data_IF_307941797623
#
_entry.id   IF_307941797623
#
_cell.length_a   1.000
_cell.length_b   1.000
_cell.length_c   1.000
_cell.angle_alpha   90.00
_cell.angle_beta   90.00
_cell.angle_gamma   90.00
#
_symmetry.space_group_name_H-M   'P 1'
#
loop_
_entity.id
_entity.type
_entity.pdbx_description
1 polymer ?
#
# COMPACT_ATOMS: atom_id res chain seq x y z
N UNK A 1 -3.37 -22.32 58.58
CA UNK A 1 -2.94 -21.50 58.22
C UNK A 1 -1.66 -21.73 57.63
N UNK A 2 -1.48 -21.77 55.98
CA UNK A 2 -0.12 -21.88 55.64
C UNK A 2 -0.34 -22.44 54.32
N UNK A 3 -1.00 -21.87 52.81
CA UNK A 3 -0.99 -21.98 51.20
C UNK A 3 0.11 -21.04 50.95
N UNK A 4 1.60 -21.99 50.99
CA UNK A 4 2.79 -20.80 50.84
C UNK A 4 2.65 -21.19 49.27
N UNK A 5 2.44 -19.78 48.53
CA UNK A 5 3.86 -19.14 48.05
C UNK A 5 4.33 -19.80 46.62
N UNK A 6 3.97 -20.85 45.94
CA UNK A 6 4.25 -21.60 44.94
C UNK A 6 3.63 -20.94 43.27
N UNK A 7 2.42 -20.54 43.40
CA UNK A 7 1.84 -20.35 42.16
C UNK A 7 1.69 -19.37 41.85
N UNK A 8 2.19 -17.78 42.70
CA UNK A 8 2.63 -16.43 41.78
C UNK A 8 3.43 -16.36 40.71
N UNK A 9 5.05 -17.25 41.45
CA UNK A 9 5.66 -17.05 40.27
C UNK A 9 5.85 -17.45 38.77
N UNK A 10 5.32 -18.29 38.68
CA UNK A 10 4.92 -19.13 37.31
C UNK A 10 4.32 -18.54 36.47
N UNK A 11 3.06 -17.89 36.91
CA UNK A 11 2.02 -16.52 36.25
C UNK A 11 3.10 -15.41 35.94
N UNK A 12 3.78 -15.24 36.60
CA UNK A 12 4.62 -13.69 36.46
C UNK A 12 5.63 -13.75 34.95
N UNK A 13 5.78 -15.00 35.29
CA UNK A 13 7.08 -15.66 34.27
C UNK A 13 6.41 -15.62 32.85
N UNK A 14 5.11 -15.66 32.76
CA UNK A 14 4.30 -15.99 31.48
C UNK A 14 3.84 -14.70 30.81
N UNK A 15 3.72 -14.03 31.54
CA UNK A 15 3.55 -12.43 31.80
C UNK A 15 4.45 -11.85 31.10
N UNK A 16 5.82 -11.89 31.34
CA UNK A 16 7.22 -10.77 30.82
C UNK A 16 7.31 -11.40 29.59
N UNK A 17 7.10 -12.67 28.82
CA UNK A 17 7.46 -13.42 27.79
C UNK A 17 6.09 -12.62 26.90
N UNK A 18 4.99 -12.34 27.58
CA UNK A 18 4.06 -11.56 26.35
C UNK A 18 4.11 -10.24 26.04
N UNK A 19 5.02 -9.75 26.76
CA UNK A 19 5.07 -8.24 26.56
C UNK A 19 6.11 -7.97 25.80
N UNK A 20 6.94 -8.96 25.24
CA UNK A 20 8.01 -8.30 24.34
C UNK A 20 7.58 -8.80 22.70
N UNK A 21 6.17 -9.28 22.42
CA UNK A 21 5.48 -9.80 21.21
C UNK A 21 4.66 -8.59 20.78
N UNK A 22 4.53 -7.50 21.51
CA UNK A 22 3.67 -6.63 21.14
C UNK A 22 4.22 -4.88 21.04
N UNK A 23 4.98 -5.21 19.98
CA UNK A 23 5.04 -3.42 19.06
C UNK A 23 6.40 -4.20 18.16
N UNK A 24 6.05 -5.02 16.91
CA UNK A 24 6.58 -4.71 15.41
C UNK A 24 5.85 -3.29 14.97
N UNK A 25 6.28 -2.43 15.56
CA UNK A 25 6.02 -0.84 15.08
C UNK A 25 6.82 -1.00 13.77
N UNK A 26 5.73 -1.31 12.45
CA UNK A 26 6.57 -1.62 11.15
C UNK A 26 6.45 0.42 10.95
N UNK A 27 7.65 0.74 10.40
CA UNK A 27 8.19 2.10 9.90
C UNK A 27 8.15 1.93 8.76
N UNK A 28 7.18 2.41 7.99
CA UNK A 28 6.92 3.09 6.35
C UNK A 28 8.21 3.70 5.67
N UNK A 29 9.10 4.16 6.23
CA UNK A 29 10.02 4.95 6.18
C UNK A 29 11.29 3.58 5.56
N UNK A 30 11.17 2.54 5.97
CA UNK A 30 11.52 1.43 5.37
C UNK A 30 11.42 0.51 4.46
N UNK A 31 10.35 0.86 3.88
CA UNK A 31 9.46 0.40 2.55
C UNK A 31 11.06 0.25 1.91
N UNK A 32 10.93 -0.37 0.93
CA UNK A 32 11.62 -0.40 -0.35
C UNK A 32 10.53 -0.03 -1.77
N UNK A 33 10.89 0.78 -2.22
CA UNK A 33 9.93 1.14 -2.93
C UNK A 33 10.82 1.47 -4.71
N UNK A 34 9.98 0.49 -6.10
CA UNK A 34 10.92 0.09 -7.12
C UNK A 34 10.03 1.19 -8.21
N UNK A 35 10.45 2.04 -8.74
CA UNK A 35 9.65 2.93 -9.78
C UNK A 35 9.81 2.16 -11.03
N UNK A 36 8.35 1.64 -11.52
CA UNK A 36 8.33 1.04 -12.68
C UNK A 36 8.28 1.79 -13.44
N UNK A 37 7.58 2.83 -14.01
CA UNK A 37 7.43 4.15 -14.84
C UNK A 37 7.26 5.40 -14.31
N UNK A 38 7.22 6.21 -14.61
CA UNK A 38 7.27 8.02 -14.00
C UNK A 38 6.34 8.55 -15.32
N UNK A 39 5.48 9.35 -15.34
CA UNK A 39 5.03 10.22 -15.98
C UNK A 39 4.59 11.98 -15.71
N UNK A 40 5.03 12.84 -16.84
CA UNK A 40 4.96 13.83 -16.03
C UNK A 40 3.39 14.38 -16.80
N UNK A 41 3.03 15.08 -16.72
CA UNK A 41 1.62 15.89 -17.47
C UNK A 41 2.28 17.06 -17.74
N UNK A 42 1.61 16.71 -19.22
CA UNK A 42 1.81 18.26 -20.45
C UNK A 42 2.14 19.74 -19.38
N UNK A 43 1.25 20.17 -18.65
CA UNK A 43 1.58 21.14 -17.73
C UNK A 43 2.80 20.80 -16.46
N UNK A 44 3.36 19.96 -16.69
CA UNK A 44 4.57 19.45 -16.11
C UNK A 44 3.97 19.92 -14.33
N UNK A 45 2.88 19.88 -14.21
CA UNK A 45 2.23 20.17 -12.66
C UNK A 45 2.09 19.01 -12.08
N UNK A 46 1.77 17.81 -12.49
CA UNK A 46 2.03 16.87 -11.96
C UNK A 46 2.72 15.69 -12.73
N UNK A 47 2.78 14.20 -11.77
CA UNK A 47 3.24 13.15 -11.83
C UNK A 47 2.50 11.94 -11.62
N UNK A 48 2.55 11.21 -12.50
CA UNK A 48 1.55 9.48 -12.43
C UNK A 48 2.79 8.54 -12.53
N UNK A 49 3.08 7.47 -11.65
CA UNK A 49 4.05 7.08 -10.81
C UNK A 49 3.16 5.69 -10.59
N UNK A 50 3.66 4.51 -11.87
CA UNK A 50 3.25 3.36 -10.97
C UNK A 50 4.72 2.72 -10.52
N UNK A 51 4.34 1.74 -9.65
CA UNK A 51 5.63 1.43 -8.53
C UNK A 51 5.47 -0.02 -7.95
N UNK A 52 6.32 -0.94 -7.28
CA UNK A 52 6.34 -1.72 -6.35
C UNK A 52 6.72 -1.24 -5.24
N UNK A 53 6.63 -2.09 -4.01
CA UNK A 53 6.52 -1.49 -2.35
C UNK A 53 6.60 -3.03 -1.93
N UNK A 54 8.25 -3.11 -1.24
CA UNK A 54 8.37 -4.20 -0.17
C UNK A 54 8.55 -3.47 1.24
N UNK A 55 8.03 -4.45 2.22
CA UNK A 55 8.02 -3.81 3.61
C UNK A 55 7.40 -4.33 4.24
N UNK A 56 6.96 -4.36 5.64
CA UNK A 56 6.18 -4.85 6.51
C UNK A 56 6.98 -6.07 7.92
N UNK A 57 8.61 -5.34 8.01
CA UNK A 57 9.22 -6.14 8.56
C UNK A 57 9.38 -7.46 8.97
N UNK A 58 8.81 -8.52 10.04
CA UNK A 58 9.07 -9.66 10.25
C UNK A 58 7.67 -10.58 9.23
N UNK A 59 6.57 -9.74 8.79
CA UNK A 59 5.32 -10.15 8.09
C UNK A 59 5.81 -10.27 6.81
N UNK A 60 6.52 -9.08 6.37
CA UNK A 60 6.29 -9.04 5.06
C UNK A 60 5.04 -8.33 4.28
N UNK A 61 5.28 -7.55 3.29
CA UNK A 61 3.76 -7.59 2.47
C UNK A 61 4.86 -7.05 1.03
N UNK A 62 4.73 -7.42 -0.31
CA UNK A 62 4.98 -6.94 -1.58
C UNK A 62 3.80 -6.35 -2.56
N UNK A 63 3.55 -5.40 -2.99
CA UNK A 63 2.62 -4.77 -3.85
C UNK A 63 2.41 -4.27 -5.14
N UNK A 64 1.82 -3.87 -5.99
CA UNK A 64 1.93 -3.11 -6.96
C UNK A 64 0.71 -1.48 -7.24
N UNK A 65 1.16 -0.77 -6.73
CA UNK A 65 -0.13 0.35 -7.29
C UNK A 65 0.76 1.51 -8.15
N UNK A 66 -0.51 2.56 -7.75
CA UNK A 66 -0.15 4.04 -8.82
C UNK A 66 -0.52 4.93 -8.12
N UNK A 67 0.30 5.96 -8.48
CA UNK A 67 0.00 7.03 -7.38
C UNK A 67 -0.06 8.70 -8.79
N UNK A 68 -0.68 9.46 -8.10
CA UNK A 68 -0.46 10.80 -9.07
C UNK A 68 -0.17 11.97 -7.90
N UNK A 69 0.71 12.35 -8.32
CA UNK A 69 1.21 13.73 -6.92
C UNK A 69 1.40 14.69 -8.15
N UNK A 70 1.91 16.12 -7.20
CA UNK A 70 2.08 17.09 -7.52
C UNK A 70 3.94 17.12 -7.24
N UNK A 71 4.28 17.73 -8.26
CA UNK A 71 5.93 17.93 -8.98
C UNK A 71 6.46 18.17 -7.44
N UNK A 72 5.91 18.83 -6.51
CA UNK A 72 6.79 19.36 -5.52
C UNK A 72 6.74 18.56 -4.12
N UNK A 73 5.97 17.41 -4.43
CA UNK A 73 5.57 16.21 -3.37
C UNK A 73 6.70 15.19 -3.37
N UNK A 74 7.14 14.67 -3.04
CA UNK A 74 7.64 13.28 -2.91
C UNK A 74 6.80 12.11 -2.84
N UNK A 75 7.35 11.11 -3.80
CA UNK A 75 6.13 9.57 -3.66
C UNK A 75 5.83 9.01 -2.24
N UNK A 76 4.83 8.38 -2.21
CA UNK A 76 4.10 8.38 -0.72
C UNK A 76 3.56 6.73 -1.41
N UNK A 77 3.94 5.72 -0.83
CA UNK A 77 3.94 4.38 -1.20
C UNK A 77 2.46 4.00 -0.84
N UNK A 78 1.76 4.81 -0.04
CA UNK A 78 0.22 4.70 0.77
C UNK A 78 -0.79 5.71 -0.07
N UNK A 79 -0.26 6.58 -0.51
CA UNK A 79 -1.27 7.58 -1.19
C UNK A 79 -1.39 6.52 -2.79
N UNK A 80 -1.87 5.81 -3.02
CA UNK A 80 -2.39 4.69 -4.02
C UNK A 80 -3.68 5.24 -4.75
N UNK A 81 -3.56 4.39 -6.01
CA UNK A 81 -4.59 5.16 -6.34
C UNK A 81 -5.60 3.36 -6.30
N UNK A 82 -5.22 2.68 -6.50
CA UNK A 82 -5.83 1.17 -6.16
C UNK A 82 -5.79 1.10 -5.62
N UNK A 83 -6.91 0.27 -4.90
CA UNK A 83 -7.37 -0.77 -4.23
C UNK A 83 -7.97 0.16 -2.96
N UNK A 84 -8.79 -1.12 -1.43
CA UNK A 84 -9.58 -0.12 -0.49
C UNK A 84 -7.88 -0.72 0.38
N UNK A 85 -7.46 -1.34 0.49
CA UNK A 85 -6.36 -2.13 0.85
C UNK A 85 -4.47 -1.51 0.26
N UNK A 86 -4.23 -1.10 0.49
CA UNK A 86 -3.32 -0.50 -0.37
C UNK A 86 -2.13 -0.82 -0.35
N UNK A 87 -1.28 -2.37 0.65
CA UNK A 87 -0.60 -2.68 0.27
C UNK A 87 -0.78 -4.04 0.19
N UNK A 88 -1.95 -4.71 -0.38
CA UNK A 88 -2.52 -5.57 -1.00
C UNK A 88 -1.72 -5.79 -2.15
N UNK A 89 -1.38 -6.96 -2.48
CA UNK A 89 -0.63 -7.94 -4.06
C UNK A 89 -2.15 -7.71 -4.79
N UNK A 90 -3.06 -7.59 -5.43
CA UNK A 90 -4.36 -7.46 -5.78
C UNK A 90 -4.05 -7.18 -7.22
N UNK A 91 -2.98 -6.56 -7.58
CA UNK A 91 -2.72 -5.82 -8.85
C UNK A 91 -1.46 -6.05 -9.34
N UNK A 92 -1.17 -6.21 -10.44
CA UNK A 92 -0.01 -6.04 -11.30
C UNK A 92 -0.22 -5.76 -12.65
N UNK A 93 1.43 -5.23 -12.98
CA UNK A 93 1.35 -4.82 -14.56
C UNK A 93 1.18 -3.59 -14.87
N UNK A 94 1.07 -3.04 -13.95
CA UNK A 94 0.11 -1.42 -13.67
C UNK A 94 0.82 -0.67 -14.77
N UNK A 95 0.40 0.63 -15.52
CA UNK A 95 0.97 1.10 -16.61
C UNK A 95 -0.21 2.40 -16.37
N UNK A 96 0.50 3.37 -16.36
CA UNK A 96 0.45 4.83 -16.04
C UNK A 96 0.26 5.83 -17.41
N UNK A 97 -0.50 6.15 -17.94
CA UNK A 97 -0.06 7.68 -19.09
C UNK A 97 -1.29 8.73 -19.18
N UNK A 98 -1.23 9.83 -19.72
CA UNK A 98 -1.56 10.79 -19.27
C UNK A 98 -2.09 11.14 -20.80
N UNK A 99 -3.80 11.32 -20.58
CA UNK A 99 -4.42 11.76 -21.67
C UNK A 99 -4.45 13.35 -22.38
N UNK A 100 -4.57 13.65 -21.53
CA UNK A 100 -4.64 15.35 -21.28
C UNK A 100 -4.11 16.02 -19.99
N UNK A 101 -4.46 16.74 -19.70
CA UNK A 101 -3.88 17.79 -18.32
C UNK A 101 -5.26 17.51 -17.63
N UNK A 102 -6.13 16.78 -17.63
CA UNK A 102 -7.06 16.75 -17.05
C UNK A 102 -7.76 15.16 -16.40
N UNK A 103 -7.26 14.17 -17.16
CA UNK A 103 -7.40 12.67 -18.01
C UNK A 103 -6.46 12.37 -17.36
N UNK A 104 -6.16 11.20 -16.32
CA UNK A 104 -5.17 10.30 -16.50
C UNK A 104 -5.73 8.57 -16.23
N UNK A 105 -5.45 7.68 -17.72
CA UNK A 105 -5.37 6.47 -17.90
C UNK A 105 -4.17 5.65 -16.78
N UNK A 106 -5.08 4.69 -15.87
CA UNK A 106 -4.01 3.76 -15.21
C UNK A 106 -4.66 2.48 -15.73
N UNK A 107 -4.02 1.48 -16.53
CA UNK A 107 -4.41 0.19 -17.23
C UNK A 107 -3.24 -0.78 -16.27
N UNK A 108 -4.36 -1.94 -15.97
CA UNK A 108 -3.30 -2.82 -14.93
C UNK A 108 -4.10 -4.26 -15.02
N UNK A 109 -3.27 -5.39 -14.21
CA UNK A 109 -4.19 -6.77 -14.26
C UNK A 109 -4.72 -6.91 -13.06
N UNK A 110 -5.56 -7.41 -13.03
CA UNK A 110 -6.00 -8.07 -11.18
C UNK A 110 -5.94 -9.24 -10.87
N UNK A 111 -6.42 -9.79 -9.70
CA UNK A 111 -6.76 -10.85 -9.06
C UNK A 111 -7.82 -10.56 -8.75
N UNK A 112 -8.82 -11.86 -8.99
CA UNK A 112 -10.06 -12.02 -9.51
C UNK A 112 -10.99 -12.95 -8.19
N UNK A 113 -9.75 -13.27 -7.86
CA UNK A 113 -10.29 -13.71 -6.52
C UNK A 113 -11.19 -13.58 -5.61
N UNK A 114 -12.37 -14.42 -5.09
CA UNK A 114 -12.97 -13.54 -3.84
C UNK A 114 -12.82 -12.87 -2.77
N UNK A 115 -11.61 -13.23 -2.46
CA UNK A 115 -10.64 -12.61 -0.81
C UNK A 115 -10.18 -10.62 -1.76
N UNK A 116 -10.36 -10.74 -2.80
CA UNK A 116 -10.01 -9.47 -3.32
C UNK A 116 -11.04 -9.05 -3.72
N UNK A 117 -12.42 -9.02 -3.87
CA UNK A 117 -13.37 -8.55 -4.40
C UNK A 117 -13.74 -7.32 -4.15
N UNK A 118 -13.53 -6.97 -2.45
CA UNK A 118 -13.82 -5.82 -1.80
C UNK A 118 -12.84 -4.84 -1.89
N UNK A 119 -11.47 -5.45 -2.37
CA UNK A 119 -10.38 -4.24 -2.26
C UNK A 119 -10.28 -4.02 -3.79
N UNK A 120 -10.74 -4.74 -4.78
CA UNK A 120 -11.13 -4.39 -6.03
C UNK A 120 -12.25 -3.37 -6.22
N UNK A 121 -12.77 -3.46 -5.85
CA UNK A 121 -14.00 -2.29 -6.11
C UNK A 121 -13.74 -1.09 -5.63
N UNK A 122 -13.01 -0.75 -4.67
CA UNK A 122 -12.49 0.34 -4.66
C UNK A 122 -11.00 1.46 -5.70
N UNK A 123 -11.40 2.17 -5.94
CA UNK A 123 -10.70 3.17 -6.73
C UNK A 123 -10.44 4.73 -6.55
N UNK A 124 -9.70 5.82 -6.55
CA UNK A 124 -9.70 6.71 -6.37
C UNK A 124 -10.42 7.61 -7.65
N UNK A 125 -11.82 7.79 -7.97
CA UNK A 125 -12.07 8.48 -9.21
C UNK A 125 -11.44 9.57 -9.70
N UNK A 126 -10.92 10.56 -8.52
CA UNK A 126 -10.61 11.90 -9.07
C UNK A 126 -9.04 12.42 -8.28
N UNK A 127 -8.27 12.64 -8.65
CA UNK A 127 -7.67 13.46 -7.56
C UNK A 127 -7.09 14.79 -8.19
N UNK A 128 -7.11 16.27 -7.06
CA UNK A 128 -6.59 17.33 -7.58
C UNK A 128 -7.30 17.65 -8.62
N UNK A 129 -8.06 17.39 -8.97
CA UNK A 129 -8.97 17.82 -10.49
C UNK A 129 -8.81 17.01 -11.73
N UNK A 130 -7.79 16.01 -11.61
CA UNK A 130 -7.46 15.34 -12.49
C UNK A 130 -8.42 14.08 -12.63
N UNK A 131 -9.38 13.33 -13.63
CA UNK A 131 -9.99 12.52 -13.80
C UNK A 131 -9.38 11.32 -13.74
N UNK A 132 -9.54 10.25 -13.34
CA UNK A 132 -8.95 8.86 -13.37
C UNK A 132 -9.60 7.21 -14.03
N UNK A 133 -9.04 7.07 -15.41
CA UNK A 133 -9.49 6.31 -16.27
C UNK A 133 -8.82 4.94 -16.11
N UNK A 134 -9.73 3.94 -15.62
CA UNK A 134 -8.94 2.59 -15.37
C UNK A 134 -9.31 1.41 -16.01
N UNK A 135 -8.66 1.19 -16.50
CA UNK A 135 -8.81 -0.10 -17.52
C UNK A 135 -7.91 -1.50 -17.16
N UNK A 136 -8.76 -2.37 -16.92
CA UNK A 136 -8.21 -3.63 -16.82
C UNK A 136 -8.14 -4.38 -17.92
N UNK A 137 -6.69 -5.20 -17.77
CA UNK A 137 -5.97 -5.90 -18.77
C UNK A 137 -6.36 -7.43 -19.11
N UNK A 138 -6.30 -8.18 -20.11
CA UNK A 138 -6.43 -9.62 -20.14
C UNK A 138 -5.31 -10.36 -19.85
#
# INVERSE_FOLDING_TARGET
MKMHKNRMASLMWFALFSVLLITGCHDPSTDTIEIIAEEKSSSAKFIATSFSCAGGGAAGYFYFNASLRKVSKKLDQRDGLLGKHKTWKAFTDIEVRWIDDENLEASYKQTDSPDYRENNAVKVESKYGIKIHYKVKK
#
